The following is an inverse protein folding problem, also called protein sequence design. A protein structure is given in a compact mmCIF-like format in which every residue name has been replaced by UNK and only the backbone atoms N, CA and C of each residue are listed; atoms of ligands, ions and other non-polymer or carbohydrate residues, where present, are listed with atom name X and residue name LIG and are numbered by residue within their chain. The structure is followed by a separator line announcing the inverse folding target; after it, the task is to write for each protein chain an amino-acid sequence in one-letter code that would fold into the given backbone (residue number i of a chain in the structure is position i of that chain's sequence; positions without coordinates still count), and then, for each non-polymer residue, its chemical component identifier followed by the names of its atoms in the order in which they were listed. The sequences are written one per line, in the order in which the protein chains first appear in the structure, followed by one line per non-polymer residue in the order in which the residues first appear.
data_IF_313151922925
#
_entry.id   IF_313151922925
#
_cell.length_a   1.000
_cell.length_b   1.000
_cell.length_c   1.000
_cell.angle_alpha   90.00
_cell.angle_beta   90.00
_cell.angle_gamma   90.00
#
_symmetry.space_group_name_H-M   'P 1'
#
loop_
_entity.id
_entity.type
_entity.pdbx_description
1 polymer ?
#
# COMPACT_ATOMS: atom_id res chain seq x y z
N UNK A 1 5.20 -40.45 -75.61
CA UNK A 1 4.51 -40.87 -73.54
C UNK A 1 5.55 -40.59 -72.87
N UNK A 2 5.93 -39.52 -72.03
CA UNK A 2 6.19 -39.94 -70.82
C UNK A 2 5.55 -39.93 -69.53
N UNK A 3 5.92 -40.75 -68.52
CA UNK A 3 4.92 -40.45 -67.50
C UNK A 3 5.23 -39.46 -66.41
N UNK A 4 3.92 -38.85 -66.58
CA UNK A 4 3.91 -37.62 -64.72
C UNK A 4 3.44 -37.96 -63.65
N UNK A 5 4.53 -38.77 -62.69
CA UNK A 5 3.95 -38.83 -61.86
C UNK A 5 4.97 -39.06 -60.34
N UNK A 6 5.86 -38.35 -60.76
CA UNK A 6 6.95 -38.23 -59.97
C UNK A 6 7.17 -36.85 -58.72
N UNK A 7 5.94 -36.34 -59.37
CA UNK A 7 6.51 -34.62 -58.31
C UNK A 7 5.58 -35.24 -57.26
N UNK A 8 4.43 -36.06 -56.85
CA UNK A 8 3.63 -36.16 -55.50
C UNK A 8 4.62 -36.68 -54.59
N UNK A 9 5.74 -37.97 -54.82
CA UNK A 9 6.46 -38.77 -54.02
C UNK A 9 7.46 -37.93 -53.10
N UNK A 10 8.37 -37.31 -53.89
CA UNK A 10 9.24 -36.61 -53.47
C UNK A 10 8.71 -35.35 -52.04
N UNK A 11 7.23 -34.81 -52.42
CA UNK A 11 6.55 -34.04 -51.36
C UNK A 11 6.06 -34.30 -49.71
N UNK A 12 6.01 -35.54 -50.03
CA UNK A 12 5.83 -36.87 -48.59
C UNK A 12 7.02 -36.74 -48.42
N UNK A 13 7.96 -37.20 -49.09
CA UNK A 13 9.11 -37.74 -48.13
C UNK A 13 9.99 -36.65 -47.40
N UNK A 14 9.57 -35.49 -48.27
CA UNK A 14 10.30 -34.29 -46.86
C UNK A 14 9.57 -33.98 -46.12
N UNK A 15 8.18 -33.85 -46.19
CA UNK A 15 7.22 -33.51 -44.93
C UNK A 15 7.78 -34.61 -43.63
N UNK A 16 7.54 -35.91 -44.56
CA UNK A 16 8.22 -37.20 -43.16
C UNK A 16 9.68 -36.98 -42.56
N UNK A 17 10.18 -36.48 -43.16
CA UNK A 17 11.48 -35.59 -42.62
C UNK A 17 11.66 -34.81 -41.90
N UNK A 18 10.88 -33.74 -42.55
CA UNK A 18 10.65 -32.77 -41.60
C UNK A 18 9.71 -32.63 -40.17
N UNK A 19 8.59 -34.20 -39.87
CA UNK A 19 8.44 -34.26 -39.16
C UNK A 19 9.49 -35.00 -38.53
N UNK A 20 10.13 -35.97 -38.63
CA UNK A 20 10.58 -36.35 -37.93
C UNK A 20 11.79 -35.88 -37.28
N UNK A 21 12.60 -34.41 -38.09
CA UNK A 21 13.21 -34.06 -37.27
C UNK A 21 12.63 -33.21 -36.44
N UNK A 22 11.17 -32.66 -36.37
CA UNK A 22 10.70 -31.81 -35.22
C UNK A 22 10.67 -32.49 -34.11
N UNK A 23 10.05 -34.30 -33.96
CA UNK A 23 10.09 -35.05 -33.55
C UNK A 23 11.12 -35.48 -32.06
N UNK A 24 12.16 -35.47 -33.09
CA UNK A 24 13.81 -35.72 -32.45
C UNK A 24 14.38 -34.28 -31.94
N UNK A 25 13.55 -33.22 -32.51
CA UNK A 25 13.80 -31.82 -31.43
C UNK A 25 13.15 -32.33 -29.86
N UNK A 26 11.79 -32.70 -29.82
CA UNK A 26 10.25 -32.42 -28.87
C UNK A 26 11.14 -33.66 -28.44
N UNK A 27 11.71 -34.97 -28.46
CA UNK A 27 12.04 -35.96 -27.61
C UNK A 27 13.36 -36.03 -26.96
N UNK A 28 14.13 -34.91 -27.34
CA UNK A 28 15.14 -34.24 -26.37
C UNK A 28 14.70 -33.53 -25.41
N UNK A 29 13.53 -34.07 -24.71
CA UNK A 29 13.83 -34.15 -23.28
C UNK A 29 14.44 -34.65 -22.16
N UNK A 30 15.46 -33.83 -22.42
CA UNK A 30 16.27 -33.97 -21.23
C UNK A 30 15.80 -33.82 -19.82
N UNK A 31 14.58 -34.67 -19.22
CA UNK A 31 14.07 -33.92 -18.01
C UNK A 31 15.00 -33.83 -16.97
N UNK A 32 14.69 -33.21 -16.73
CA UNK A 32 15.19 -32.69 -14.98
C UNK A 32 15.66 -33.97 -14.16
N UNK A 33 16.85 -33.84 -13.99
CA UNK A 33 17.14 -35.29 -12.90
C UNK A 33 15.90 -34.81 -11.27
N UNK A 34 16.10 -35.98 -10.33
CA UNK A 34 14.97 -35.83 -9.70
C UNK A 34 16.58 -34.77 -8.80
N UNK A 35 17.52 -35.25 -8.29
CA UNK A 35 19.24 -34.89 -8.02
C UNK A 35 18.67 -33.36 -8.32
N UNK A 36 18.53 -32.54 -9.08
CA UNK A 36 19.15 -31.44 -9.90
C UNK A 36 17.54 -30.51 -9.31
N UNK A 37 16.40 -31.17 -9.10
CA UNK A 37 15.20 -30.43 -8.34
C UNK A 37 15.56 -30.55 -7.16
N UNK A 38 15.99 -31.67 -6.37
CA UNK A 38 16.44 -31.84 -4.74
C UNK A 38 17.01 -30.68 -4.46
N UNK A 39 18.96 -30.41 -5.34
CA UNK A 39 19.41 -29.69 -4.83
C UNK A 39 18.68 -27.87 -4.98
N UNK A 40 18.52 -27.71 -6.02
CA UNK A 40 17.37 -26.41 -6.02
C UNK A 40 16.72 -26.40 -4.66
N UNK A 41 15.70 -27.40 -4.04
CA UNK A 41 14.77 -26.90 -3.77
C UNK A 41 15.29 -26.98 -2.11
N UNK A 42 16.45 -27.43 -1.69
CA UNK A 42 17.39 -27.56 -0.74
C UNK A 42 18.06 -26.20 -0.57
N UNK A 43 18.90 -25.28 -1.74
CA UNK A 43 19.33 -24.28 -2.10
C UNK A 43 18.24 -22.86 -1.15
N UNK A 44 17.14 -22.84 -2.28
CA UNK A 44 15.59 -22.21 -1.97
C UNK A 44 15.40 -22.01 -0.38
N UNK A 45 15.33 -23.47 -0.01
CA UNK A 45 14.93 -23.27 1.53
C UNK A 45 15.63 -22.59 2.41
N UNK A 46 17.09 -23.19 2.14
CA UNK A 46 18.38 -21.85 2.91
C UNK A 46 18.04 -21.03 2.68
N UNK A 47 17.58 -20.52 1.96
CA UNK A 47 17.80 -18.83 1.28
C UNK A 47 16.60 -17.90 1.80
N UNK A 48 15.13 -18.92 2.17
CA UNK A 48 14.07 -18.55 1.79
C UNK A 48 14.03 -18.44 4.36
N UNK A 49 14.94 -19.59 5.05
CA UNK A 49 15.20 -19.32 5.97
C UNK A 49 15.75 -18.14 6.91
N UNK A 50 16.24 -17.74 5.67
CA UNK A 50 16.96 -16.02 5.76
C UNK A 50 16.17 -14.71 5.76
N UNK A 51 15.15 -15.33 4.57
CA UNK A 51 14.87 -14.01 4.11
C UNK A 51 13.28 -13.56 4.30
N UNK A 52 12.55 -14.44 4.83
CA UNK A 52 11.62 -14.79 5.30
C UNK A 52 11.57 -13.61 6.38
N UNK A 53 11.72 -14.18 7.48
CA UNK A 53 12.24 -13.32 9.19
C UNK A 53 12.78 -11.48 8.99
N UNK A 54 13.70 -11.23 7.85
CA UNK A 54 14.18 -9.96 7.51
C UNK A 54 13.03 -9.16 6.79
N UNK A 55 12.11 -9.77 5.51
CA UNK A 55 11.10 -9.38 5.25
C UNK A 55 10.17 -9.23 5.72
N UNK A 56 9.73 -9.52 7.20
CA UNK A 56 8.70 -9.50 7.77
C UNK A 56 9.01 -8.32 8.82
N UNK A 57 10.67 -8.24 9.33
CA UNK A 57 10.70 -6.93 10.15
C UNK A 57 11.20 -6.05 9.59
N UNK A 58 11.41 -5.92 8.01
CA UNK A 58 11.50 -4.87 7.48
C UNK A 58 10.00 -4.42 6.86
N UNK A 59 9.04 -5.31 6.28
CA UNK A 59 7.67 -4.80 6.65
C UNK A 59 6.98 -4.27 7.90
N UNK A 60 7.08 -4.74 8.71
CA UNK A 60 6.74 -4.10 9.87
C UNK A 60 7.32 -2.65 10.44
N UNK A 61 8.29 -2.20 10.23
CA UNK A 61 9.05 -1.14 10.37
C UNK A 61 8.73 0.11 8.83
N UNK A 62 8.10 -0.66 7.90
CA UNK A 62 8.09 -0.03 7.06
C UNK A 62 6.35 0.71 7.08
N UNK A 63 5.25 -0.35 7.98
CA UNK A 63 4.04 0.03 8.30
C UNK A 63 4.39 1.05 9.45
N UNK A 64 4.80 1.10 10.36
CA UNK A 64 5.22 2.20 11.47
C UNK A 64 5.74 3.43 11.02
N UNK A 65 6.34 3.78 10.09
CA UNK A 65 7.12 4.72 9.30
C UNK A 65 5.97 5.26 8.44
N UNK A 66 4.78 4.55 7.80
CA UNK A 66 3.30 4.83 7.31
C UNK A 66 2.85 5.58 8.24
N UNK A 67 2.44 4.86 9.12
CA UNK A 67 1.38 5.63 10.28
C UNK A 67 1.88 6.82 10.63
N UNK A 68 3.54 6.91 11.01
CA UNK A 68 3.70 8.40 11.41
C UNK A 68 3.57 9.28 10.02
N UNK A 69 4.25 8.78 8.90
CA UNK A 69 3.57 9.90 7.61
C UNK A 69 2.12 10.20 7.36
N UNK A 70 1.43 9.55 7.88
CA UNK A 70 0.02 10.02 7.97
C UNK A 70 -0.39 10.53 8.94
N UNK A 71 0.02 10.56 9.99
CA UNK A 71 -0.67 11.47 11.28
C UNK A 71 0.20 13.11 10.98
N UNK A 72 1.43 12.76 10.30
CA UNK A 72 2.35 14.45 10.05
C UNK A 72 1.51 15.15 8.49
N UNK A 73 1.39 14.11 7.42
CA UNK A 73 0.13 14.81 6.34
C UNK A 73 -0.96 15.54 7.24
N UNK A 74 -1.95 14.69 7.81
CA UNK A 74 -3.19 15.54 8.73
C UNK A 74 -2.53 16.52 9.62
N UNK A 75 -1.55 16.48 9.67
CA UNK A 75 -1.44 17.35 10.92
C UNK A 75 -1.34 19.04 10.34
N UNK A 76 -0.65 18.87 9.00
CA UNK A 76 -0.92 20.24 8.05
C UNK A 76 -1.77 20.58 7.58
N UNK A 77 -3.02 20.08 7.50
CA UNK A 77 -4.68 20.11 7.48
C UNK A 77 -4.96 20.53 8.73
N UNK A 78 -4.48 20.16 9.99
CA UNK A 78 -4.98 20.61 11.22
C UNK A 78 -4.63 22.45 11.28
N UNK A 79 -3.27 22.48 11.14
CA UNK A 79 -3.01 23.45 11.49
C UNK A 79 -3.31 24.66 9.95
N UNK A 80 -3.61 24.17 9.46
CA UNK A 80 -4.32 25.14 8.15
C UNK A 80 -5.60 25.77 8.48
N UNK A 81 -6.60 24.33 8.54
CA UNK A 81 -7.56 24.64 9.76
C UNK A 81 -7.92 25.90 10.93
N UNK A 82 -6.68 25.47 12.03
CA UNK A 82 -6.49 26.50 12.82
C UNK A 82 -5.98 28.06 12.36
N UNK A 83 -5.52 28.37 11.36
CA UNK A 83 -5.35 29.11 10.81
C UNK A 83 -6.06 30.31 10.18
N UNK A 84 -7.40 29.21 9.42
CA UNK A 84 -8.47 29.66 8.86
C UNK A 84 -9.54 30.11 10.02
N UNK A 85 -9.68 29.39 11.39
CA UNK A 85 -11.11 29.18 12.08
C UNK A 85 -10.57 30.46 12.72
N UNK A 86 -10.83 32.01 12.74
CA UNK A 86 -11.03 32.74 13.56
C UNK A 86 -12.10 33.43 13.63
N UNK A 87 -12.49 34.37 14.81
CA UNK A 87 -14.08 35.32 14.56
C UNK A 87 -13.78 36.04 13.45
N UNK A 88 -14.66 35.54 12.34
CA UNK A 88 -15.13 36.71 11.06
C UNK A 88 -14.04 36.16 10.03
N UNK A 89 -13.45 35.71 9.94
CA UNK A 89 -12.75 34.57 8.69
C UNK A 89 -13.49 34.63 8.00
N UNK A 90 -13.22 34.91 6.43
CA UNK A 90 -13.99 34.78 5.52
C UNK A 90 -13.70 32.86 4.60
N UNK A 91 -12.69 32.58 5.41
CA UNK A 91 -12.37 31.23 5.14
C UNK A 91 -12.89 30.12 6.25
N UNK A 92 -13.79 30.53 7.33
CA UNK A 92 -14.36 30.09 7.84
C UNK A 92 -14.47 28.38 7.65
N UNK A 93 -14.11 27.17 7.98
CA UNK A 93 -13.85 26.07 7.58
C UNK A 93 -15.53 25.38 7.89
N UNK A 94 -16.03 25.41 8.99
CA UNK A 94 -16.99 24.91 9.86
C UNK A 94 -18.45 25.35 9.44
N UNK A 95 -18.14 26.53 8.86
CA UNK A 95 -19.88 27.26 8.09
C UNK A 95 -20.47 27.83 9.57
N UNK A 96 -19.85 27.37 11.11
CA UNK A 96 -20.85 27.70 12.34
C UNK A 96 -20.19 29.17 12.58
N UNK A 97 -21.11 29.87 12.59
CA UNK A 97 -21.57 31.41 12.54
C UNK A 97 -21.04 31.58 13.96
N UNK A 98 -20.57 30.94 15.10
CA UNK A 98 -20.15 31.55 16.64
C UNK A 98 -18.99 32.89 16.15
N UNK A 99 -19.35 33.52 16.99
CA UNK A 99 -18.74 34.89 16.87
C UNK A 99 -17.26 34.02 18.15
N UNK A 100 -17.66 33.07 18.56
CA UNK A 100 -16.67 32.38 19.54
C UNK A 100 -15.52 31.28 19.05
N UNK A 101 -16.09 30.78 17.46
CA UNK A 101 -15.09 30.02 17.46
C UNK A 101 -13.69 30.03 17.40
N UNK A 102 -12.59 29.60 17.70
CA UNK A 102 -11.21 29.66 17.27
C UNK A 102 -10.40 28.18 17.34
N UNK A 103 -9.19 28.11 16.59
CA UNK A 103 -8.08 27.21 16.88
C UNK A 103 -9.00 25.79 16.12
N UNK A 104 -9.21 24.69 17.37
CA UNK A 104 -9.64 23.96 16.97
C UNK A 104 -11.21 23.51 17.07
N UNK A 105 -11.56 24.29 17.19
CA UNK A 105 -13.46 24.01 17.73
C UNK A 105 -13.85 23.40 16.37
N UNK A 106 -14.77 22.81 16.40
CA UNK A 106 -15.43 22.61 15.03
C UNK A 106 -14.96 21.69 14.22
N UNK A 107 -13.74 21.21 14.20
CA UNK A 107 -12.78 20.55 13.74
C UNK A 107 -13.29 18.83 13.85
N UNK A 108 -13.51 18.75 11.76
CA UNK A 108 -13.46 17.38 11.77
C UNK A 108 -12.90 16.97 10.73
N UNK A 109 -13.03 15.70 10.73
CA UNK A 109 -12.07 14.93 9.48
C UNK A 109 -12.87 15.25 8.09
N UNK A 110 -13.96 15.18 8.15
CA UNK A 110 -14.57 16.23 7.05
C UNK A 110 -14.37 17.35 6.35
N UNK A 111 -14.40 18.59 7.51
CA UNK A 111 -13.83 19.50 6.73
C UNK A 111 -12.79 19.60 6.51
N UNK A 112 -11.08 18.77 7.20
CA UNK A 112 -10.10 18.57 6.80
C UNK A 112 -9.97 18.26 5.76
N UNK A 113 -10.75 16.72 5.20
CA UNK A 113 -10.70 16.60 3.86
C UNK A 113 -11.36 16.93 2.44
N UNK A 114 -12.54 17.64 2.92
CA UNK A 114 -13.06 19.05 1.91
C UNK A 114 -12.66 20.20 2.09
N UNK A 115 -12.05 20.64 2.07
CA UNK A 115 -11.25 21.85 2.64
C UNK A 115 -9.77 22.15 2.26
N UNK A 116 -8.89 20.98 3.01
CA UNK A 116 -7.54 21.24 2.74
C UNK A 116 -6.95 20.14 2.12
N UNK A 117 -7.48 18.76 2.31
CA UNK A 117 -6.34 17.40 1.77
C UNK A 117 -7.28 16.66 1.41
N UNK A 118 -7.92 16.33 0.57
CA UNK A 118 -8.60 15.63 -0.06
C UNK A 118 -7.90 13.75 0.22
N UNK A 119 -6.97 13.75 0.42
CA UNK A 119 -6.38 12.82 1.10
C UNK A 119 -6.72 11.91 2.11
N UNK A 120 -7.35 12.60 3.21
CA UNK A 120 -7.63 12.11 4.70
C UNK A 120 -9.12 11.61 4.41
N UNK A 121 -8.98 10.42 4.10
CA UNK A 121 -10.31 9.54 4.24
C UNK A 121 -10.94 9.79 5.13
N UNK A 122 -12.43 9.96 5.17
CA UNK A 122 -13.77 10.19 6.05
C UNK A 122 -14.44 8.56 5.85
N UNK A 123 -14.36 7.92 5.43
CA UNK A 123 -14.62 6.57 4.86
C UNK A 123 -14.37 4.98 6.12
N UNK A 124 -15.38 4.66 6.79
CA UNK A 124 -15.34 3.90 7.57
C UNK A 124 -14.31 2.58 7.03
N UNK A 125 -13.38 2.44 8.35
CA UNK A 125 -12.16 2.02 8.64
C UNK A 125 -11.14 2.57 8.07
N UNK A 126 -11.04 3.72 7.25
CA UNK A 126 -10.17 4.58 7.20
C UNK A 126 -8.99 4.69 8.27
N UNK A 127 -7.81 5.30 7.82
CA UNK A 127 -6.57 5.25 9.08
C UNK A 127 -6.61 6.02 9.79
N UNK A 128 -7.78 7.05 9.66
CA UNK A 128 -7.71 8.56 10.71
C UNK A 128 -8.61 8.67 11.49
N UNK A 129 -8.42 8.63 12.82
CA UNK A 129 -9.61 8.79 13.64
C UNK A 129 -8.81 10.64 14.52
N UNK A 130 -9.68 11.18 14.39
CA UNK A 130 -9.76 12.48 15.15
C UNK A 130 -10.80 12.50 16.60
N UNK A 131 -10.12 12.72 17.32
CA UNK A 131 -10.57 12.79 18.80
C UNK A 131 -11.51 11.55 19.28
N UNK A 132 -10.35 10.60 19.19
CA UNK A 132 -10.71 9.00 19.70
C UNK A 132 -11.78 9.24 20.86
N UNK A 133 -12.40 7.79 21.44
CA UNK A 133 -13.33 7.76 22.70
C UNK A 133 -12.84 7.95 23.72
N UNK A 134 -13.09 8.77 24.81
CA UNK A 134 -12.49 9.50 26.09
C UNK A 134 -11.59 10.93 25.34
N UNK A 135 -11.60 11.40 24.62
CA UNK A 135 -10.98 11.97 24.17
C UNK A 135 -11.82 13.66 23.97
N UNK A 136 -11.94 14.80 24.49
CA UNK A 136 -12.78 15.88 24.01
C UNK A 136 -11.66 17.22 23.42
N UNK A 137 -11.86 17.22 22.20
CA UNK A 137 -11.49 17.85 21.50
C UNK A 137 -11.59 19.69 21.98
N UNK A 138 -10.80 20.25 22.35
CA UNK A 138 -11.03 22.15 22.33
C UNK A 138 -10.39 22.93 21.35
N UNK A 139 -10.71 24.27 21.97
CA UNK A 139 -9.97 25.06 20.97
C UNK A 139 -8.39 25.05 21.22
N UNK A 140 -7.79 24.31 21.76
CA UNK A 140 -6.69 24.75 22.12
C UNK A 140 -5.61 23.36 21.99
N UNK A 141 -6.42 22.07 21.96
CA UNK A 141 -5.96 20.81 21.79
C UNK A 141 -6.77 19.78 20.55
N UNK A 142 -6.28 18.85 19.94
CA UNK A 142 -7.05 17.66 19.56
C UNK A 142 -6.13 16.53 19.90
N UNK A 143 -6.53 15.09 19.43
CA UNK A 143 -5.97 13.83 19.03
C UNK A 143 -6.19 13.57 17.87
N UNK A 144 -5.31 13.29 17.05
CA UNK A 144 -4.95 12.90 15.86
C UNK A 144 -3.99 11.09 16.04
N UNK A 145 -5.14 10.24 15.68
CA UNK A 145 -4.61 8.55 15.19
C UNK A 145 -4.57 8.47 13.66
N UNK A 146 -3.39 7.78 13.80
CA UNK A 146 -3.51 7.36 12.05
C UNK A 146 -3.48 5.77 12.61
N UNK A 147 -3.66 4.70 11.69
CA UNK A 147 -3.21 3.60 11.70
C UNK A 147 -3.20 2.71 10.42
N UNK A 148 -1.66 1.48 10.12
CA UNK A 148 -1.39 1.13 8.94
C UNK A 148 -0.93 -0.13 10.05
N UNK A 149 -1.83 -1.25 9.39
CA UNK A 149 -1.27 -2.61 10.18
C UNK A 149 -1.55 -2.92 11.53
N UNK A 150 -1.01 -3.08 12.32
CA UNK A 150 -0.90 -3.44 13.71
C UNK A 150 -0.15 -2.02 14.24
N UNK A 151 0.31 -1.10 13.12
CA UNK A 151 1.00 0.29 14.18
C UNK A 151 -0.20 1.67 14.66
N UNK A 152 0.10 2.19 15.44
CA UNK A 152 -1.05 3.04 15.82
C UNK A 152 0.15 4.46 16.08
N UNK A 153 0.17 5.58 15.03
CA UNK A 153 0.89 6.64 15.32
C UNK A 153 -0.29 7.85 15.81
N UNK A 154 -0.17 8.36 17.05
CA UNK A 154 -0.89 8.93 18.13
C UNK A 154 -0.42 10.62 17.97
N UNK A 155 -0.84 11.72 17.24
CA UNK A 155 -0.61 12.91 17.90
C UNK A 155 -1.36 13.80 18.90
N UNK A 156 -0.91 14.31 19.86
CA UNK A 156 -1.27 15.31 20.84
C UNK A 156 -1.27 16.28 20.43
N UNK A 157 -2.28 17.65 20.20
CA UNK A 157 -2.21 19.18 20.08
C UNK A 157 -0.95 19.43 19.10
N UNK A 158 -0.47 20.73 19.26
CA UNK A 158 -0.09 21.09 17.75
C UNK A 158 1.61 21.21 18.12
N UNK A 159 1.59 20.91 19.87
CA UNK A 159 3.55 20.80 19.81
C UNK A 159 3.77 19.29 20.66
N UNK A 160 3.39 18.45 21.21
CA UNK A 160 3.38 17.33 21.35
C UNK A 160 4.35 16.56 20.32
N UNK A 161 5.07 15.58 20.62
CA UNK A 161 5.66 14.81 19.89
C UNK A 161 4.50 13.13 19.94
N UNK A 162 4.95 13.36 18.21
CA UNK A 162 4.26 11.95 17.92
C UNK A 162 4.72 10.58 18.70
N UNK A 163 3.81 10.35 18.79
CA UNK A 163 4.19 8.57 19.56
C UNK A 163 3.46 7.38 18.76
N UNK A 164 4.63 6.08 18.46
CA UNK A 164 3.66 5.61 17.33
C UNK A 164 3.74 3.82 18.64
N UNK A 165 2.50 3.26 19.17
CA UNK A 165 2.49 1.97 19.70
C UNK A 165 1.41 1.06 18.70
N UNK A 166 1.71 0.01 19.36
CA UNK A 166 1.01 -1.53 18.79
C UNK A 166 -0.46 -1.12 18.98
N UNK A 167 -0.66 -2.48 18.28
CA UNK A 167 -2.48 -2.88 18.30
C UNK A 167 -2.79 -3.52 19.31
N UNK A 168 -1.85 -4.37 19.96
CA UNK A 168 -1.65 -5.48 20.45
C UNK A 168 -2.70 -5.46 21.67
#
# INVERSE_FOLDING_TARGET
MRPASDTHHVKLERLNEFFAAVRRRLTREEGFTLVELTIVLLILGILLTIAVPSYLAFKDNASKQAAKADVKQALRSIVAYQADNFPGSQNDPDTATSTSDSGFDGMTLSNLATKYDASISTVAGAPYVLNPAGFTGTTTDFCLTAAVGRWIAVQHGPGAADSVRSRD
#
